data_IF_504201644803
#
_entry.id   IF_504201644803
#
_cell.length_a   1.000
_cell.length_b   1.000
_cell.length_c   1.000
_cell.angle_alpha   90.00
_cell.angle_beta   90.00
_cell.angle_gamma   90.00
#
_symmetry.space_group_name_H-M   'P 1'
#
loop_
_entity.id
_entity.type
_entity.pdbx_description
1 polymer ?
#
# COMPACT_ATOMS: atom_id res chain seq x y z
N UNK A 1 -15.58 -70.22 29.89
CA UNK A 1 -14.86 -68.72 29.54
C UNK A 1 -14.97 -68.31 28.11
N UNK A 2 -15.85 -67.27 28.29
CA UNK A 2 -15.91 -66.80 26.79
C UNK A 2 -14.76 -65.19 26.68
N UNK A 3 -13.56 -65.41 26.32
CA UNK A 3 -12.80 -64.39 25.90
C UNK A 3 -13.44 -63.68 24.86
N UNK A 4 -13.52 -62.44 25.31
CA UNK A 4 -13.59 -60.97 24.74
C UNK A 4 -12.72 -60.34 24.26
N UNK A 5 -12.11 -60.58 22.60
CA UNK A 5 -11.14 -59.54 22.47
C UNK A 5 -11.68 -57.94 21.86
N UNK A 6 -11.24 -57.42 22.58
CA UNK A 6 -11.66 -55.81 22.27
C UNK A 6 -10.79 -55.40 21.36
N UNK A 7 -10.89 -55.27 20.23
CA UNK A 7 -10.56 -54.72 18.77
C UNK A 7 -10.36 -52.91 19.50
N UNK A 8 -8.75 -52.19 20.12
CA UNK A 8 -8.99 -50.83 19.88
C UNK A 8 -8.83 -50.09 18.50
N UNK A 9 -9.31 -49.67 18.39
CA UNK A 9 -8.97 -49.19 16.50
C UNK A 9 -8.56 -47.49 17.24
N UNK A 10 -6.92 -47.64 16.48
CA UNK A 10 -6.70 -46.47 16.70
C UNK A 10 -6.57 -45.64 15.64
N UNK A 11 -7.92 -44.76 15.10
CA UNK A 11 -7.83 -43.46 14.18
C UNK A 11 -6.08 -42.69 14.45
N UNK A 12 -5.38 -42.86 13.59
CA UNK A 12 -4.63 -42.12 13.26
C UNK A 12 -4.98 -40.80 12.37
N UNK A 13 -5.46 -39.87 13.19
CA UNK A 13 -5.66 -38.46 12.30
C UNK A 13 -4.62 -38.20 11.73
N UNK A 14 -4.09 -38.10 10.88
CA UNK A 14 -2.79 -37.29 9.85
C UNK A 14 -3.39 -36.38 9.47
N UNK A 15 -2.76 -35.35 10.72
CA UNK A 15 -2.81 -33.65 10.21
C UNK A 15 -2.00 -33.51 9.27
N UNK A 16 -2.64 -33.35 7.78
CA UNK A 16 -2.06 -32.69 6.61
C UNK A 16 -1.56 -31.31 7.15
N UNK A 17 -0.87 -30.82 7.59
CA UNK A 17 0.11 -29.28 7.46
C UNK A 17 -0.29 -29.50 5.80
N UNK A 18 -0.84 -28.47 5.33
CA UNK A 18 -0.72 -27.72 4.02
C UNK A 18 0.08 -26.44 4.68
N UNK A 19 0.80 -27.16 3.29
CA UNK A 19 2.34 -26.45 2.85
C UNK A 19 1.28 -25.21 2.67
N UNK A 20 1.79 -23.72 3.02
CA UNK A 20 0.87 -22.77 2.99
C UNK A 20 1.43 -22.63 1.61
N UNK A 21 0.68 -22.12 0.55
CA UNK A 21 0.83 -22.03 -0.99
C UNK A 21 1.26 -20.58 -1.23
N UNK A 22 2.55 -20.23 -1.60
CA UNK A 22 3.22 -19.59 -2.00
C UNK A 22 3.11 -19.03 -3.33
N UNK A 23 2.37 -18.04 -3.14
CA UNK A 23 1.42 -17.00 -4.37
C UNK A 23 2.28 -16.32 -5.25
N UNK A 24 3.55 -17.41 -5.87
CA UNK A 24 4.57 -16.56 -6.53
C UNK A 24 3.99 -16.04 -7.92
N UNK A 25 4.54 -15.19 -8.69
CA UNK A 25 3.96 -14.55 -9.37
C UNK A 25 5.13 -15.88 -10.92
N UNK A 26 3.77 -16.11 -11.62
CA UNK A 26 5.03 -16.53 -12.82
C UNK A 26 4.69 -15.92 -14.67
N UNK A 27 5.90 -16.32 -14.75
CA UNK A 27 7.25 -17.45 -14.61
C UNK A 27 8.08 -16.72 -13.98
N UNK A 28 8.26 -17.75 -12.92
CA UNK A 28 9.24 -17.56 -11.94
C UNK A 28 10.49 -18.04 -12.46
N UNK A 29 11.14 -17.27 -12.77
CA UNK A 29 12.96 -17.33 -13.14
C UNK A 29 14.13 -16.47 -11.90
N UNK A 30 14.97 -17.20 -11.92
CA UNK A 30 16.23 -16.44 -10.92
C UNK A 30 15.59 -15.80 -9.24
N UNK A 31 14.85 -17.14 -9.04
CA UNK A 31 14.47 -17.18 -7.65
C UNK A 31 15.98 -16.80 -6.60
N UNK A 32 15.49 -15.85 -5.79
CA UNK A 32 16.40 -15.68 -4.28
C UNK A 32 15.43 -15.36 -3.16
N UNK A 33 15.92 -16.65 -2.04
CA UNK A 33 14.97 -16.92 -1.47
C UNK A 33 15.27 -16.37 0.05
N UNK A 34 15.12 -15.31 0.60
CA UNK A 34 15.42 -14.89 1.88
C UNK A 34 14.74 -15.40 2.82
N UNK A 35 14.74 -14.85 4.39
CA UNK A 35 14.43 -15.36 5.29
C UNK A 35 12.91 -14.91 5.60
N UNK A 36 12.45 -13.92 5.05
CA UNK A 36 11.36 -13.27 5.06
C UNK A 36 10.44 -12.73 4.07
N UNK A 37 11.17 -12.56 2.61
CA UNK A 37 10.67 -12.57 1.19
C UNK A 37 10.86 -13.22 0.30
N UNK A 38 10.84 -13.32 -1.19
CA UNK A 38 11.68 -14.39 -2.24
C UNK A 38 11.29 -12.97 -2.97
N UNK A 39 12.63 -13.15 -3.95
CA UNK A 39 12.02 -12.28 -5.48
C UNK A 39 12.70 -13.29 -6.48
N UNK A 40 12.25 -12.28 -7.83
CA UNK A 40 13.05 -13.00 -8.90
C UNK A 40 13.96 -11.41 -9.63
N UNK A 41 15.08 -12.19 -9.47
CA UNK A 41 16.26 -10.80 -9.96
C UNK A 41 16.34 -11.10 -11.46
N UNK A 42 16.76 -9.88 -12.25
CA UNK A 42 16.92 -9.75 -13.19
C UNK A 42 17.89 -9.41 -13.90
N UNK A 43 19.00 -9.83 -14.20
CA UNK A 43 20.39 -9.45 -14.55
C UNK A 43 20.59 -8.67 -15.43
N UNK A 44 19.61 -8.23 -16.40
CA UNK A 44 19.40 -7.52 -17.92
C UNK A 44 19.50 -6.03 -16.29
N UNK A 45 18.74 -5.97 -15.72
CA UNK A 45 18.48 -4.35 -15.05
C UNK A 45 18.66 -4.24 -13.93
N UNK A 46 19.76 -5.16 -13.42
CA UNK A 46 20.04 -5.37 -11.79
C UNK A 46 19.76 -4.64 -10.88
N UNK A 47 17.95 -5.44 -10.96
CA UNK A 47 16.85 -5.52 -9.65
C UNK A 47 16.05 -6.49 -9.91
N UNK A 48 15.18 -6.72 -8.87
CA UNK A 48 14.52 -7.43 -8.61
C UNK A 48 13.14 -7.11 -9.90
N UNK A 49 12.61 -8.34 -10.76
CA UNK A 49 11.40 -8.08 -11.11
C UNK A 49 9.89 -7.61 -10.34
N UNK A 50 10.24 -8.60 -9.00
CA UNK A 50 9.26 -8.73 -8.10
C UNK A 50 9.96 -9.24 -7.12
N UNK A 51 9.30 -8.68 -6.00
CA UNK A 51 9.71 -8.91 -4.14
C UNK A 51 7.85 -9.94 -3.71
N UNK A 52 8.50 -10.98 -3.19
CA UNK A 52 6.49 -11.55 -2.73
C UNK A 52 7.36 -11.39 -1.17
N UNK A 53 6.50 -10.93 -0.41
CA UNK A 53 6.45 -11.43 0.67
C UNK A 53 4.74 -11.29 1.99
N UNK A 54 5.14 -11.87 3.24
CA UNK A 54 3.90 -11.80 3.75
C UNK A 54 4.35 -10.80 5.04
N UNK A 55 2.73 -10.42 5.16
CA UNK A 55 2.83 -9.30 6.40
C UNK A 55 1.95 -9.76 7.37
N UNK A 56 2.11 -9.53 8.71
CA UNK A 56 1.22 -10.13 9.76
C UNK A 56 1.11 -8.38 10.78
N UNK A 57 -0.35 -8.72 11.34
CA UNK A 57 -0.36 -8.03 12.47
C UNK A 57 0.87 -7.84 13.16
N UNK A 58 1.34 -9.24 13.81
CA UNK A 58 2.16 -9.06 14.82
C UNK A 58 3.39 -8.70 14.53
N UNK A 59 3.90 -8.39 12.64
CA UNK A 59 5.25 -8.34 12.41
C UNK A 59 4.77 -6.95 12.35
N UNK A 60 4.28 -5.78 12.04
CA UNK A 60 3.85 -4.76 12.25
C UNK A 60 3.39 -4.55 13.60
N UNK A 61 2.77 -4.76 14.61
CA UNK A 61 2.78 -4.22 16.01
C UNK A 61 3.75 -4.64 16.68
N UNK A 62 5.15 -5.57 16.70
CA UNK A 62 6.01 -5.45 17.28
C UNK A 62 6.87 -4.56 17.40
N UNK A 63 7.17 -3.41 16.59
CA UNK A 63 7.92 -2.66 15.71
C UNK A 63 8.90 -2.68 15.60
N UNK A 64 10.04 -1.39 16.03
CA UNK A 64 10.90 -1.60 15.11
C UNK A 64 12.62 -1.85 16.28
N UNK A 65 13.02 -3.18 15.69
CA UNK A 65 14.11 -3.48 16.48
C UNK A 65 15.46 -2.82 15.67
N UNK A 66 16.45 -2.07 15.73
CA UNK A 66 17.57 -1.50 15.46
C UNK A 66 18.61 -2.72 14.73
N UNK A 67 18.81 -2.42 13.68
CA UNK A 67 19.91 -3.23 12.55
C UNK A 67 21.38 -2.01 11.94
N UNK A 68 21.69 -2.76 11.04
CA UNK A 68 22.68 -2.02 10.73
C UNK A 68 22.66 -0.95 9.41
N UNK A 69 21.05 -0.83 8.62
CA UNK A 69 20.62 -0.19 7.76
C UNK A 69 21.07 -0.06 6.48
N UNK A 70 22.29 -0.94 6.85
CA UNK A 70 23.79 -0.51 5.64
C UNK A 70 22.55 -1.44 4.21
N UNK A 71 22.95 -0.28 3.15
CA UNK A 71 22.87 -0.93 1.93
C UNK A 71 24.07 -2.04 1.61
N UNK A 72 24.25 -3.31 1.13
CA UNK A 72 24.92 -4.31 0.77
C UNK A 72 24.59 -5.09 -0.57
N UNK A 73 25.66 -5.56 -1.35
CA UNK A 73 25.66 -6.34 -1.96
C UNK A 73 24.79 -7.50 -1.52
N UNK A 74 23.87 -8.33 -2.46
CA UNK A 74 23.21 -9.65 -2.25
C UNK A 74 23.89 -10.69 -2.83
N UNK A 75 24.85 -11.40 -1.93
CA UNK A 75 25.25 -12.51 -1.97
C UNK A 75 24.90 -13.66 -2.45
N UNK A 76 23.61 -14.05 -2.55
CA UNK A 76 22.15 -15.03 -2.97
C UNK A 76 22.39 -15.30 -4.69
N UNK A 77 22.25 -13.63 -5.70
CA UNK A 77 22.32 -13.16 -6.46
C UNK A 77 23.70 -13.72 -7.37
N UNK A 78 23.39 -14.43 -8.26
CA UNK A 78 24.75 -15.46 -8.39
C UNK A 78 25.78 -15.05 -9.10
N UNK A 79 25.43 -14.00 -9.94
CA UNK A 79 26.35 -13.04 -10.89
C UNK A 79 26.86 -11.94 -9.53
N UNK A 80 25.74 -11.79 -8.67
CA UNK A 80 26.08 -10.60 -7.93
C UNK A 80 24.62 -9.52 -7.90
N UNK A 81 24.20 -8.66 -6.95
CA UNK A 81 23.55 -7.62 -7.27
C UNK A 81 24.10 -6.42 -7.38
N UNK A 82 23.25 -5.56 -8.34
CA UNK A 82 23.47 -3.61 -8.16
C UNK A 82 24.02 -3.35 -7.05
N UNK A 83 25.11 -2.72 -6.97
CA UNK A 83 26.10 -1.72 -5.55
C UNK A 83 25.53 -0.56 -5.46
N UNK A 84 25.35 -0.18 -3.93
CA UNK A 84 25.10 1.30 -3.24
C UNK A 84 26.21 2.16 -3.98
N UNK A 85 27.40 2.04 -4.33
CA UNK A 85 27.56 3.51 -5.22
C UNK A 85 26.84 3.67 -6.16
N UNK A 86 26.42 2.63 -7.65
CA UNK A 86 25.91 2.97 -8.48
C UNK A 86 24.51 4.14 -8.02
N UNK A 87 23.68 4.23 -7.23
CA UNK A 87 23.26 5.20 -6.56
C UNK A 87 23.48 6.51 -6.58
N UNK A 88 24.91 6.33 -6.15
CA UNK A 88 25.71 7.40 -5.63
C UNK A 88 25.85 8.48 -6.58
N UNK A 89 25.14 9.85 -6.36
CA UNK A 89 24.67 11.06 -6.94
C UNK A 89 23.88 11.10 -8.04
N UNK A 90 23.39 9.40 -8.30
CA UNK A 90 22.51 9.42 -9.93
C UNK A 90 21.04 10.70 -9.74
N UNK A 91 20.90 10.83 -8.46
CA UNK A 91 19.53 11.74 -8.62
C UNK A 91 18.65 10.38 -8.03
N UNK A 92 18.80 10.05 -7.99
CA UNK A 92 17.52 8.62 -7.13
C UNK A 92 17.77 8.16 -5.86
N UNK A 93 16.73 7.55 -5.47
CA UNK A 93 16.53 7.13 -3.93
C UNK A 93 17.11 5.59 -3.86
N UNK A 94 17.62 5.03 -3.03
CA UNK A 94 17.83 3.41 -3.07
C UNK A 94 16.39 3.23 -2.27
N UNK A 95 15.40 2.95 -3.44
CA UNK A 95 13.98 2.73 -2.77
C UNK A 95 13.49 0.81 -2.91
N UNK A 96 13.20 0.87 -1.74
CA UNK A 96 12.74 -0.32 -1.32
C UNK A 96 11.88 -1.01 -2.08
N UNK A 97 11.99 -2.52 -2.33
CA UNK A 97 10.34 -3.10 -2.63
C UNK A 97 9.64 -3.69 -1.41
N UNK A 98 10.42 -4.60 -0.69
CA UNK A 98 9.90 -5.04 0.31
C UNK A 98 10.85 -4.00 1.71
N UNK A 99 9.42 -3.35 2.52
CA UNK A 99 9.92 -2.39 3.06
C UNK A 99 10.84 -2.44 4.31
N UNK A 100 12.04 -1.86 4.68
CA UNK A 100 12.15 -1.91 6.06
C UNK A 100 11.20 -1.81 7.06
N UNK A 101 10.62 -1.07 7.05
CA UNK A 101 9.87 -0.89 8.01
C UNK A 101 8.69 -1.44 8.33
N UNK A 102 8.58 -2.81 7.00
CA UNK A 102 7.71 -3.70 7.15
C UNK A 102 8.57 -5.03 8.52
N UNK A 103 9.65 -5.12 7.40
CA UNK A 103 10.76 -6.34 8.08
C UNK A 103 11.80 -5.52 9.38
N UNK A 104 11.14 -4.39 10.30
CA UNK A 104 11.17 -4.16 11.60
C UNK A 104 11.51 -4.75 13.01
N UNK A 105 10.51 -5.87 12.57
CA UNK A 105 10.49 -7.00 13.81
C UNK A 105 11.22 -7.96 13.93
N UNK A 106 12.25 -7.79 13.31
CA UNK A 106 13.08 -9.06 13.25
C UNK A 106 15.01 -8.42 12.83
N UNK A 107 15.68 -8.74 13.37
CA UNK A 107 17.04 -7.94 12.90
C UNK A 107 17.25 -8.79 11.44
N UNK A 108 17.27 -9.90 11.37
CA UNK A 108 17.50 -10.45 10.26
C UNK A 108 16.56 -10.05 8.97
N UNK A 109 15.33 -10.23 9.40
CA UNK A 109 14.12 -9.71 8.77
C UNK A 109 14.60 -7.86 7.91
N UNK A 110 15.36 -7.78 8.75
CA UNK A 110 15.36 -6.05 9.07
C UNK A 110 16.91 -5.96 7.76
N UNK A 111 17.70 -6.47 8.39
CA UNK A 111 19.45 -6.56 7.65
C UNK A 111 19.23 -6.78 5.98
N UNK A 112 18.07 -7.96 5.45
CA UNK A 112 18.16 -8.58 4.67
C UNK A 112 17.08 -7.25 3.84
N UNK A 113 16.34 -6.89 4.26
CA UNK A 113 15.62 -5.74 3.13
C UNK A 113 16.40 -4.35 2.67
N UNK A 114 17.95 -4.17 3.70
CA UNK A 114 18.82 -3.58 2.65
C UNK A 114 19.38 -4.34 1.94
N UNK A 115 19.90 -5.30 1.10
CA UNK A 115 20.11 -6.26 0.07
C UNK A 115 19.81 -5.65 -1.08
N UNK A 116 20.69 -4.97 -1.92
CA UNK A 116 20.54 -4.16 -2.65
C UNK A 116 19.66 -4.94 -4.32
N UNK A 117 19.28 -6.22 -4.24
CA UNK A 117 18.60 -7.26 -5.09
C UNK A 117 17.41 -6.55 -4.78
N UNK A 118 16.81 -6.03 -3.70
CA UNK A 118 15.40 -4.89 -3.15
C UNK A 118 15.22 -4.21 -3.21
N UNK A 119 16.06 -3.13 -3.91
CA UNK A 119 16.46 -2.39 -4.41
C UNK A 119 16.23 -1.96 -5.36
N UNK A 120 15.36 -0.55 -5.82
CA UNK A 120 15.27 -0.23 -7.15
C UNK A 120 15.40 1.24 -7.24
N UNK A 121 15.87 1.97 -8.56
CA UNK A 121 15.75 3.53 -8.66
C UNK A 121 14.68 4.11 -8.35
N UNK A 122 13.94 4.93 -7.25
CA UNK A 122 13.33 5.40 -7.24
C UNK A 122 13.27 7.17 -7.20
N UNK A 123 12.74 8.57 -7.89
CA UNK A 123 13.07 9.39 -7.52
C UNK A 123 12.70 9.68 -5.96
N UNK A 124 13.34 10.88 -5.52
CA UNK A 124 12.82 11.10 -4.16
C UNK A 124 11.70 11.69 -3.39
N UNK A 125 10.94 12.35 -4.47
CA UNK A 125 9.46 12.58 -4.06
C UNK A 125 8.59 11.33 -3.91
N UNK A 126 8.97 10.63 -5.02
CA UNK A 126 7.81 9.73 -5.18
C UNK A 126 7.75 8.78 -4.16
N UNK A 127 9.38 7.99 -3.60
CA UNK A 127 10.08 7.43 -2.60
C UNK A 127 9.33 7.65 -1.31
N UNK A 128 9.36 9.34 -0.90
CA UNK A 128 9.26 10.06 0.38
C UNK A 128 7.80 10.02 0.45
N UNK A 129 7.04 10.16 -0.99
CA UNK A 129 5.49 10.88 -0.63
C UNK A 129 5.09 9.55 -1.09
N UNK A 130 3.90 9.52 -2.02
CA UNK A 130 2.69 8.72 -2.16
C UNK A 130 3.23 7.01 -2.56
N UNK A 131 4.68 7.06 -2.47
CA UNK A 131 4.93 5.52 -2.09
C UNK A 131 4.91 5.23 -0.86
N UNK A 132 5.58 6.19 0.02
CA UNK A 132 5.47 5.71 1.51
C UNK A 132 4.38 5.83 2.26
N UNK A 133 3.81 6.40 1.50
CA UNK A 133 1.71 6.50 1.95
C UNK A 133 0.88 5.58 1.89
N UNK A 134 1.36 4.72 0.55
CA UNK A 134 1.23 3.24 0.19
C UNK A 134 1.33 1.98 1.08
N UNK A 135 2.77 1.74 1.49
CA UNK A 135 3.28 1.45 2.27
C UNK A 135 2.99 1.55 3.52
N UNK A 136 2.28 2.90 4.31
CA UNK A 136 2.03 3.12 5.74
C UNK A 136 0.67 2.56 5.52
N UNK A 137 -0.27 2.50 4.72
CA UNK A 137 -1.64 2.32 4.02
C UNK A 137 -1.35 0.35 3.66
N UNK A 138 -0.37 0.06 3.48
CA UNK A 138 -0.63 -1.50 3.43
C UNK A 138 -0.19 -2.06 4.89
N UNK A 139 0.68 -1.52 5.52
CA UNK A 139 0.38 -1.73 7.27
C UNK A 139 -0.57 -1.43 7.91
N UNK A 140 -1.25 -0.59 7.86
CA UNK A 140 -2.87 -0.71 8.79
C UNK A 140 -3.37 -1.63 8.26
N UNK A 141 -3.47 -1.89 6.72
CA UNK A 141 -4.23 -2.72 6.12
C UNK A 141 -3.94 -5.01 6.91
N UNK A 142 -2.70 -5.01 6.87
CA UNK A 142 -2.31 -5.88 7.68
C UNK A 142 -2.76 -6.49 8.99
N UNK A 143 -2.57 -5.31 9.82
CA UNK A 143 -2.97 -5.06 10.78
C UNK A 143 -4.65 -5.49 11.25
N UNK A 144 -5.24 -4.85 10.23
CA UNK A 144 -6.98 -5.05 10.16
C UNK A 144 -7.00 -6.54 9.60
N UNK A 145 -6.40 -6.76 8.50
CA UNK A 145 -6.60 -8.16 7.85
C UNK A 145 -6.11 -9.19 8.49
N UNK A 146 -4.93 -8.80 9.48
CA UNK A 146 -4.18 -9.81 10.60
C UNK A 146 -2.90 -10.37 9.31
N UNK A 147 -3.35 -11.02 8.48
CA UNK A 147 -2.53 -11.40 7.51
C UNK A 147 -2.96 -10.85 6.12
N UNK A 148 -1.93 -10.79 5.20
CA UNK A 148 -1.83 -10.23 3.91
C UNK A 148 -0.27 -10.89 2.94
N UNK A 149 -0.48 -10.80 1.97
CA UNK A 149 0.70 -11.01 0.93
C UNK A 149 0.53 -10.15 0.02
N UNK A 150 2.15 -9.84 0.22
CA UNK A 150 2.40 -8.69 -1.17
C UNK A 150 2.93 -9.48 -2.01
N UNK A 151 2.99 -8.90 -3.26
CA UNK A 151 3.88 -8.85 -4.45
C UNK A 151 4.20 -7.39 -5.33
N UNK A 152 5.62 -6.85 -5.08
CA UNK A 152 6.05 -5.98 -5.42
C UNK A 152 6.85 -5.75 -6.64
N UNK A 153 6.83 -4.41 -7.17
CA UNK A 153 7.90 -4.48 -8.35
C UNK A 153 7.99 -3.49 -9.50
N UNK A 154 8.91 -3.38 -9.33
CA UNK A 154 9.27 -2.37 -11.26
C UNK A 154 8.25 -2.65 -12.31
N UNK A 155 8.00 -1.81 -12.87
CA UNK A 155 7.68 -1.92 -14.14
C UNK A 155 8.59 -1.22 -15.56
N UNK A 156 9.28 -2.10 -16.58
CA UNK A 156 10.35 -1.02 -17.27
C UNK A 156 9.70 -0.48 -18.06
N UNK A 157 8.87 -0.38 -18.64
CA UNK A 157 8.10 -0.03 -19.75
C UNK A 157 8.23 1.93 -19.05
N UNK A 158 8.69 2.40 -20.63
CA UNK A 158 8.58 3.93 -20.27
C UNK A 158 10.00 4.35 -19.54
N UNK A 159 11.21 3.27 -19.16
CA UNK A 159 11.93 4.21 -18.50
C UNK A 159 12.77 4.80 -18.99
N UNK A 160 13.21 5.40 -17.54
CA UNK A 160 14.04 7.18 -17.33
C UNK A 160 15.73 6.63 -17.84
N UNK A 161 16.55 5.53 -18.74
CA UNK A 161 17.45 5.21 -18.51
C UNK A 161 17.96 4.68 -17.46
N UNK A 162 19.33 4.11 -17.44
CA UNK A 162 20.07 3.52 -16.08
C UNK A 162 21.24 4.33 -15.42
N UNK A 163 21.30 3.86 -14.25
CA UNK A 163 22.49 4.53 -13.23
C UNK A 163 23.17 3.39 -12.71
N UNK A 164 24.76 4.41 -12.19
CA UNK A 164 25.61 3.42 -12.18
C UNK A 164 26.77 2.79 -13.03
N UNK A 165 27.57 2.47 -12.88
CA UNK A 165 28.81 1.47 -13.48
C UNK A 165 27.83 0.27 -13.74
N UNK A 166 26.97 -0.62 -12.89
CA UNK A 166 26.37 -1.84 -12.96
C UNK A 166 25.30 -1.56 -14.12
N UNK A 167 24.30 -0.39 -15.01
CA UNK A 167 23.14 -0.46 -15.55
C UNK A 167 22.16 -0.33 -14.86
N UNK A 168 22.03 -0.46 -13.61
CA UNK A 168 21.09 -0.27 -13.19
C UNK A 168 19.82 0.30 -13.56
N UNK A 169 18.77 -0.15 -14.19
CA UNK A 169 17.74 0.55 -14.96
C UNK A 169 16.98 1.56 -14.17
N UNK A 170 16.51 2.51 -14.69
CA UNK A 170 15.64 3.27 -14.08
C UNK A 170 14.21 2.89 -14.75
N UNK A 171 13.11 2.29 -13.58
CA UNK A 171 11.75 1.77 -13.78
C UNK A 171 10.88 3.47 -14.47
N UNK A 172 9.92 2.91 -15.33
CA UNK A 172 9.10 4.00 -15.15
C UNK A 172 7.82 4.67 -13.94
N UNK A 173 7.45 2.91 -13.64
CA UNK A 173 6.39 2.75 -12.99
C UNK A 173 6.70 1.46 -11.80
N UNK A 174 6.28 1.66 -10.64
CA UNK A 174 5.97 0.70 -9.68
C UNK A 174 4.71 0.32 -9.44
N UNK A 175 4.37 -1.27 -9.66
CA UNK A 175 3.35 -1.68 -9.18
C UNK A 175 3.51 -2.65 -7.26
N UNK A 176 2.10 -2.60 -7.10
CA UNK A 176 2.36 -3.58 -5.79
C UNK A 176 0.69 -3.56 -5.81
N UNK A 177 0.61 -5.36 -5.72
CA UNK A 177 -0.72 -5.96 -5.48
C UNK A 177 -0.20 -6.95 -4.06
N UNK A 178 -2.14 -6.83 -3.49
CA UNK A 178 -2.25 -7.14 -1.79
C UNK A 178 -3.59 -8.34 -2.05
N UNK A 179 -3.09 -9.68 -1.67
CA UNK A 179 -4.56 -10.49 -1.63
C UNK A 179 -4.35 -10.59 0.13
N UNK A 180 -5.41 -10.59 0.39
CA UNK A 180 -5.84 -10.65 1.83
C UNK A 180 -6.90 -12.05 1.24
N UNK A 181 -6.10 -13.50 2.10
CA UNK A 181 -6.50 -14.61 2.19
C UNK A 181 -7.95 -15.13 2.96
N UNK A 182 -8.42 -13.92 3.89
CA UNK A 182 -10.01 -14.37 4.49
C UNK A 182 -10.80 -14.88 4.56
N UNK A 183 -11.87 -15.59 4.82
CA UNK A 183 -13.08 -16.06 4.03
C UNK A 183 -14.06 -15.54 3.14
N UNK A 184 -13.40 -14.05 2.78
CA UNK A 184 -14.09 -13.28 2.03
C UNK A 184 -12.55 -12.98 1.33
N UNK A 185 -11.98 -13.95 0.20
CA UNK A 185 -10.63 -13.17 -0.37
C UNK A 185 -10.83 -12.06 -1.07
N UNK A 186 -10.09 -11.09 -1.28
CA UNK A 186 -10.01 -10.02 -1.75
C UNK A 186 -8.35 -9.42 -2.82
N UNK A 187 -8.61 -9.01 -3.59
CA UNK A 187 -7.13 -8.76 -4.18
C UNK A 187 -7.64 -7.34 -4.81
N UNK A 188 -5.86 -6.39 -4.33
CA UNK A 188 -6.42 -4.81 -5.13
C UNK A 188 -4.62 -4.76 -5.68
N UNK A 189 -4.74 -4.09 -7.00
CA UNK A 189 -3.52 -3.79 -7.29
C UNK A 189 -2.93 -2.14 -7.71
N UNK A 190 -2.58 -1.65 -7.48
CA UNK A 190 -1.81 -0.33 -7.94
C UNK A 190 -0.26 -0.10 -8.38
N UNK A 191 -0.79 0.84 -9.34
CA UNK A 191 0.21 0.79 -10.39
C UNK A 191 0.48 2.50 -10.24
N UNK A 192 1.76 3.28 -9.96
CA UNK A 192 2.04 4.49 -9.67
C UNK A 192 3.63 4.37 -10.50
N UNK A 193 3.59 6.27 -11.00
CA UNK A 193 4.54 6.44 -11.97
C UNK A 193 5.53 6.94 -10.77
N UNK A 194 6.85 6.66 -11.32
CA UNK A 194 8.03 6.94 -10.96
C UNK A 194 8.00 8.23 -10.80
N UNK A 195 7.35 9.21 -9.94
CA UNK A 195 7.25 10.49 -10.33
C UNK A 195 6.55 11.00 -8.58
N UNK A 196 6.79 12.14 -8.19
CA UNK A 196 5.58 12.83 -7.62
C UNK A 196 4.14 12.40 -7.97
N UNK A 197 3.29 12.92 -6.74
CA UNK A 197 2.16 12.88 -6.98
C UNK A 197 1.49 13.04 -5.78
N UNK A 198 0.35 13.86 -5.21
CA UNK A 198 -0.23 14.97 -4.58
C UNK A 198 -1.80 13.91 -5.15
N UNK A 199 -2.07 12.90 -5.86
CA UNK A 199 -3.30 12.56 -6.07
C UNK A 199 -3.08 11.68 -5.18
N UNK A 200 -5.00 11.40 -4.80
CA UNK A 200 -5.27 10.25 -3.61
C UNK A 200 -4.73 8.31 -4.19
N UNK A 201 -4.51 8.05 -3.25
CA UNK A 201 -4.12 6.36 -3.60
C UNK A 201 -5.26 5.41 -4.57
N UNK A 202 -6.14 5.87 -4.41
CA UNK A 202 -7.39 5.22 -4.88
C UNK A 202 -7.52 5.45 -6.45
N UNK A 203 -6.67 6.35 -7.03
CA UNK A 203 -6.73 7.06 -8.42
C UNK A 203 -5.10 6.26 -8.90
N UNK A 204 -4.54 5.41 -8.00
CA UNK A 204 -3.65 4.46 -8.69
C UNK A 204 -4.18 3.00 -9.24
N UNK A 205 -5.37 2.92 -8.26
CA UNK A 205 -5.81 1.13 -8.30
C UNK A 205 -6.25 0.81 -9.64
N UNK A 206 -5.78 -0.18 -9.76
CA UNK A 206 -6.06 -0.53 -11.30
C UNK A 206 -6.63 -2.20 -11.02
N UNK A 207 -7.19 -3.09 -11.94
CA UNK A 207 -7.13 -4.70 -12.30
C UNK A 207 -5.62 -5.27 -12.20
N UNK A 208 -5.78 -6.17 -11.45
CA UNK A 208 -4.52 -7.21 -11.37
C UNK A 208 -4.23 -8.01 -13.07
N UNK A 209 -5.23 -7.61 -14.05
CA UNK A 209 -5.08 -8.46 -15.30
C UNK A 209 -4.22 -7.22 -15.69
N UNK A 210 -4.56 -5.64 -15.40
CA UNK A 210 -4.03 -4.72 -16.30
C UNK A 210 -2.35 -4.64 -15.75
N UNK A 211 -2.58 -5.64 -14.30
CA UNK A 211 -1.18 -5.67 -14.14
C UNK A 211 -0.27 -6.35 -14.79
N UNK A 212 -0.48 -7.53 -14.85
CA UNK A 212 -0.10 -8.88 -15.73
C UNK A 212 0.10 -8.10 -17.26
N UNK A 213 -0.21 -7.35 -17.85
CA UNK A 213 -0.42 -7.03 -19.09
C UNK A 213 0.89 -6.12 -19.35
N UNK A 214 1.10 -5.54 -18.02
CA UNK A 214 1.94 -4.21 -17.84
C UNK A 214 3.79 -4.96 -17.87
N UNK A 215 3.56 -6.04 -16.86
CA UNK A 215 4.58 -6.71 -16.38
C UNK A 215 5.23 -8.00 -17.34
N UNK A 216 3.88 -8.70 -18.05
CA UNK A 216 4.09 -9.91 -18.06
C UNK A 216 4.09 -11.46 -17.40
N UNK A 217 3.61 -11.17 -15.80
CA UNK A 217 3.54 -12.03 -14.92
C UNK A 217 2.23 -12.11 -15.04
N UNK A 218 1.85 -13.56 -14.50
CA UNK A 218 1.00 -13.90 -14.18
C UNK A 218 0.73 -13.94 -12.60
N UNK A 219 0.16 -13.36 -11.80
CA UNK A 219 0.08 -13.14 -10.11
C UNK A 219 -1.06 -14.23 -9.83
N UNK A 220 -0.41 -14.63 -8.88
CA UNK A 220 -1.60 -15.46 -7.48
C UNK A 220 -2.04 -16.79 -8.81
N UNK A 221 -1.75 -17.20 -9.73
CA UNK A 221 -2.19 -18.06 -10.29
C UNK A 221 -1.97 -19.38 -9.93
N UNK A 222 -1.69 -20.07 -8.31
CA UNK A 222 -2.33 -21.03 -7.19
C UNK A 222 -3.45 -21.03 -6.86
N UNK A 223 -4.29 -19.40 -7.50
CA UNK A 223 -5.60 -19.92 -6.88
C UNK A 223 -6.95 -20.67 -7.83
N UNK A 224 -7.85 -21.15 -7.39
CA UNK A 224 -8.73 -21.89 -8.10
C UNK A 224 -9.32 -20.64 -8.95
N UNK A 225 -9.69 -21.52 -10.61
CA UNK A 225 -9.59 -20.45 -11.52
C UNK A 225 -10.52 -19.22 -11.86
N UNK A 226 -11.61 -20.10 -11.50
CA UNK A 226 -13.08 -19.64 -10.95
C UNK A 226 -12.70 -18.22 -9.80
N UNK A 227 -12.14 -17.97 -8.86
CA UNK A 227 -11.67 -17.23 -7.85
C UNK A 227 -10.76 -16.26 -8.37
N UNK A 228 -9.62 -16.56 -9.20
CA UNK A 228 -8.72 -15.86 -9.38
C UNK A 228 -9.31 -14.84 -10.94
N UNK A 229 -9.68 -15.65 -12.04
CA UNK A 229 -10.99 -14.42 -12.79
C UNK A 229 -11.42 -13.56 -12.17
N UNK A 230 -12.19 -13.70 -10.97
CA UNK A 230 -13.09 -13.03 -10.62
C UNK A 230 -12.43 -11.88 -9.75
N UNK A 231 -11.49 -12.37 -8.95
CA UNK A 231 -11.20 -11.40 -8.32
C UNK A 231 -9.66 -10.08 -9.02
N UNK A 232 -9.71 -10.90 -10.02
CA UNK A 232 -7.88 -10.03 -11.03
C UNK A 232 -8.80 -9.01 -12.02
N UNK A 233 -10.05 -9.25 -12.44
CA UNK A 233 -10.87 -8.93 -13.79
C UNK A 233 -11.22 -7.51 -13.31
N UNK A 234 -11.75 -6.90 -11.69
CA UNK A 234 -12.17 -6.12 -11.64
C UNK A 234 -11.41 -5.04 -10.58
N UNK A 235 -12.32 -3.58 -10.04
CA UNK A 235 -11.74 -2.70 -9.13
C UNK A 235 -12.35 -3.26 -7.99
N UNK A 236 -12.51 -3.57 -6.91
CA UNK A 236 -13.41 -3.31 -5.88
C UNK A 236 -12.67 -2.32 -4.20
N UNK A 237 -12.84 -1.27 -4.25
CA UNK A 237 -12.52 -0.67 -3.12
C UNK A 237 -13.47 -0.86 -1.57
N UNK A 238 -14.20 -1.49 -2.01
CA UNK A 238 -15.16 -2.26 -0.65
C UNK A 238 -14.06 -2.66 0.83
N UNK A 239 -14.54 -1.81 1.68
CA UNK A 239 -13.03 -2.22 2.84
C UNK A 239 -12.13 -2.37 2.77
N UNK A 240 -11.35 -1.81 1.50
CA UNK A 240 -9.42 -1.21 1.28
C UNK A 240 -9.21 -0.22 2.62
N UNK A 241 -9.73 0.76 2.02
CA UNK A 241 -9.80 2.07 2.72
C UNK A 241 -10.81 2.76 3.78
N UNK A 242 -11.59 1.82 4.49
CA UNK A 242 -12.73 2.60 5.20
C UNK A 242 -11.54 3.57 6.37
N UNK A 243 -10.65 3.24 6.89
CA UNK A 243 -9.76 4.18 7.33
C UNK A 243 -8.55 4.93 6.35
N UNK A 244 -8.94 5.27 5.34
CA UNK A 244 -8.58 5.89 4.20
C UNK A 244 -9.36 6.94 3.63
N UNK A 245 -10.15 7.89 4.72
CA UNK A 245 -10.96 9.28 4.47
C UNK A 245 -9.71 9.93 3.49
N UNK A 246 -9.59 9.88 2.71
CA UNK A 246 -9.24 11.59 1.75
C UNK A 246 -9.56 12.70 2.91
N UNK A 247 -8.57 13.22 3.38
CA UNK A 247 -8.72 14.78 4.27
C UNK A 247 -9.89 15.19 3.05
N UNK A 248 -11.50 15.60 4.10
CA UNK A 248 -12.87 15.79 3.63
C UNK A 248 -12.20 16.87 3.04
N UNK A 249 -12.21 17.32 1.74
CA UNK A 249 -12.38 18.34 0.67
C UNK A 249 -12.47 19.77 1.62
N UNK A 250 -11.70 20.33 2.02
CA UNK A 250 -12.33 21.69 3.30
C UNK A 250 -12.91 21.98 2.72
N UNK A 251 -14.14 21.31 2.65
CA UNK A 251 -15.63 22.28 2.29
C UNK A 251 -15.35 23.62 2.38
N UNK A 252 -14.96 24.23 1.76
CA UNK A 252 -14.82 25.60 1.69
C UNK A 252 -16.54 26.11 2.12
N UNK A 253 -16.52 26.24 3.61
CA UNK A 253 -17.86 27.09 3.60
C UNK A 253 -18.52 27.93 3.48
N UNK A 254 -18.61 28.20 1.58
CA UNK A 254 -19.41 28.70 1.38
C UNK A 254 -20.52 29.06 2.46
N UNK A 255 -20.10 29.66 3.70
CA UNK A 255 -21.17 30.18 4.32
C UNK A 255 -21.80 31.30 3.10
N UNK A 256 -22.47 30.62 2.04
CA UNK A 256 -23.92 31.61 1.86
C UNK A 256 -24.45 32.05 3.45
N UNK A 257 -24.27 33.32 3.47
CA UNK A 257 -24.56 33.96 4.21
C UNK A 257 -26.13 34.02 4.34
N UNK A 258 -26.73 33.08 4.75
CA UNK A 258 -27.96 32.96 5.14
C UNK A 258 -27.86 33.58 6.53
N UNK A 259 -28.32 34.87 6.22
CA UNK A 259 -28.41 35.84 7.04
C UNK A 259 -29.58 35.07 7.96
N UNK A 260 -29.66 35.23 9.29
CA UNK A 260 -30.74 34.33 9.95
C UNK A 260 -31.72 35.25 10.01
N UNK A 261 -33.18 34.44 9.64
CA UNK A 261 -34.16 35.10 9.88
C UNK A 261 -34.45 35.99 11.18
N UNK A 262 -33.50 35.32 12.21
CA UNK A 262 -33.90 36.40 13.06
C UNK A 262 -32.44 37.60 13.19
N UNK A 263 -31.81 37.75 12.32
CA UNK A 263 -31.19 39.13 11.98
C UNK A 263 -32.15 39.80 11.22
N UNK A 264 -33.30 39.83 10.49
CA UNK A 264 -34.57 40.73 10.26
C UNK A 264 -35.29 41.02 11.04
N UNK A 265 -35.91 39.97 11.94
CA UNK A 265 -36.72 40.56 12.90
C UNK A 265 -35.81 41.55 13.86
N UNK A 266 -34.79 41.24 14.31
CA UNK A 266 -34.50 42.50 15.09
C UNK A 266 -34.31 43.97 14.22
N UNK A 267 -33.93 43.90 13.37
CA UNK A 267 -33.86 45.24 12.43
C UNK A 267 -35.24 45.53 12.49
N UNK A 268 -36.19 44.78 11.94
CA UNK A 268 -37.24 45.06 11.91
C UNK A 268 -38.36 46.12 13.25
N UNK A 269 -37.83 44.94 14.39
CA UNK A 269 -38.30 45.57 15.81
C UNK A 269 -37.92 46.80 16.00
N UNK A 270 -36.58 47.38 16.41
CA UNK A 270 -35.90 48.57 16.37
C UNK A 270 -36.63 49.56 15.17
N UNK A 271 -37.03 49.36 14.08
CA UNK A 271 -37.68 50.12 13.19
C UNK A 271 -38.70 50.74 13.61
N UNK A 272 -39.54 49.66 14.44
CA UNK A 272 -40.93 50.19 14.49
C UNK A 272 -41.28 50.64 16.23
N UNK A 273 -40.06 50.47 17.18
CA UNK A 273 -40.03 50.92 17.89
C UNK A 273 -39.40 52.57 18.01
N UNK A 274 -38.21 52.83 16.74
CA UNK A 274 -37.88 54.35 16.32
C UNK A 274 -38.85 54.89 16.05
N UNK A 275 -40.10 54.58 14.79
CA UNK A 275 -41.14 55.10 14.37
C UNK A 275 -41.85 55.61 16.05
N UNK A 276 -41.90 54.75 16.17
CA UNK A 276 -42.99 54.86 17.88
C UNK A 276 -42.34 56.21 18.46
N UNK A 277 -41.33 56.32 18.78
CA UNK A 277 -40.90 57.01 19.41
C UNK A 277 -40.94 58.80 19.10
N UNK A 278 -40.98 58.36 17.78
CA UNK A 278 -40.65 59.77 16.77
C UNK A 278 -42.39 60.18 17.18
N UNK A 279 -43.16 59.64 17.01
CA UNK A 279 -44.51 59.91 17.16
C UNK A 279 -45.23 60.27 18.10
N UNK A 280 -45.20 59.77 19.41
CA UNK A 280 -44.97 60.34 20.79
C UNK A 280 -44.08 61.69 21.27
N UNK A 281 -43.23 61.97 20.60
CA UNK A 281 -42.33 63.26 20.46
C UNK A 281 -43.33 64.17 19.88
N UNK A 282 -43.39 63.89 18.73
CA UNK A 282 -43.87 64.48 17.64
C UNK A 282 -45.36 65.46 18.32
N UNK A 283 -46.66 64.57 19.29
CA UNK A 283 -47.43 64.79 19.60
C UNK A 283 -47.60 65.34 20.93
N UNK A 284 -46.07 65.20 21.80
CA UNK A 284 -45.81 65.78 22.84
C UNK A 284 -45.80 67.54 22.72
N UNK A 285 -45.26 67.56 21.33
CA UNK A 285 -44.77 69.01 20.73
C UNK A 285 -45.71 69.67 20.37
N UNK A 286 -47.07 69.39 20.03
CA UNK A 286 -48.21 69.80 19.61
C UNK A 286 -49.08 69.89 20.23
N UNK A 287 -48.50 69.78 21.75
CA UNK A 287 -49.58 70.07 23.22
C UNK A 287 -48.86 71.08 23.95
N UNK A 288 -47.85 72.17 23.46
CA UNK A 288 -47.28 73.23 24.27
C UNK A 288 -47.60 74.41 22.80
#
# INVERSE_FOLDING_TARGET
MKFLFSAFLLLFTVVFFAKSADYLPVPASDLVRHAYYTLSYNEKYEQANWVYYVLTDSMVLKGWEESSNKFRIDKMVATGSAKSSDYTKSGYDRGHLCPAADMGFNPVANEESFLMSNISPQTPDFNRGVWKELETAVRKLAIKERKIVIVTGPIFKNDKGSIGQDGVLVPGYFFKIIYDATDEPRLIAFILPNENSDRPLTDFVVTTDEAEKLTGFDFFSQLPDDLESKLEGRVDLAGWFDWYAPAEPIAILTQANTVSSDFNFYIILISVLFVSVIIVLLRSRKRR
#
